data_IF_359215836658
#
_entry.id   IF_359215836658
#
_cell.length_a   1.000
_cell.length_b   1.000
_cell.length_c   1.000
_cell.angle_alpha   90.00
_cell.angle_beta   90.00
_cell.angle_gamma   90.00
#
_symmetry.space_group_name_H-M   'P 1'
#
loop_
_entity.id
_entity.type
_entity.pdbx_description
1 polymer ?
#
# COMPACT_ATOMS: atom_id res chain seq x y z
N UNK A 1 36.43 -4.73 14.65
CA UNK A 1 35.68 -5.71 14.08
C UNK A 1 34.13 -5.09 13.57
N UNK A 2 33.89 -4.25 12.61
CA UNK A 2 32.35 -4.33 12.61
C UNK A 2 31.86 -4.75 11.73
N UNK A 3 31.09 -5.79 12.44
CA UNK A 3 30.57 -6.94 11.29
C UNK A 3 29.32 -5.80 10.61
N UNK A 4 29.20 -5.25 9.20
CA UNK A 4 27.96 -5.05 9.30
C UNK A 4 27.63 -6.12 8.76
N UNK A 5 26.10 -6.07 9.50
CA UNK A 5 25.28 -6.95 9.08
C UNK A 5 24.06 -6.25 7.89
N UNK A 6 24.85 -6.69 6.97
CA UNK A 6 24.05 -6.35 5.55
C UNK A 6 22.37 -6.84 5.71
N UNK A 7 22.00 -5.85 5.84
CA UNK A 7 20.28 -6.45 6.26
C UNK A 7 19.75 -6.84 4.51
N UNK A 8 19.77 -8.50 4.94
CA UNK A 8 19.59 -9.13 3.56
C UNK A 8 17.96 -8.26 3.04
N UNK A 9 17.90 -7.91 1.91
CA UNK A 9 16.72 -6.97 2.16
C UNK A 9 15.83 -8.38 0.89
N UNK A 10 14.73 -8.59 1.46
CA UNK A 10 14.00 -9.62 1.12
C UNK A 10 12.65 -9.54 -0.11
N UNK A 11 13.12 -10.26 -1.28
CA UNK A 11 12.20 -9.57 -2.24
C UNK A 11 11.00 -10.74 -2.24
N UNK A 12 9.35 -9.82 -2.28
CA UNK A 12 8.36 -10.61 -2.47
C UNK A 12 7.26 -10.35 -3.91
N UNK A 13 7.26 -11.70 -4.72
CA UNK A 13 6.72 -11.55 -5.55
C UNK A 13 5.44 -12.50 -5.67
N UNK A 14 4.03 -11.97 -6.60
CA UNK A 14 2.97 -12.51 -6.51
C UNK A 14 1.87 -12.34 -7.93
N UNK A 15 1.53 -13.07 -7.93
CA UNK A 15 0.58 -13.46 -9.42
C UNK A 15 -0.67 -12.39 -8.81
N UNK A 16 -1.26 -11.30 -9.41
CA UNK A 16 -2.57 -11.13 -9.30
C UNK A 16 -3.77 -11.76 -9.91
N UNK A 17 -4.73 -12.46 -9.29
CA UNK A 17 -5.97 -13.29 -10.00
C UNK A 17 -7.20 -12.68 -9.71
N UNK A 18 -8.09 -12.84 -10.64
CA UNK A 18 -9.37 -12.24 -10.47
C UNK A 18 -10.02 -13.67 -9.69
N UNK A 19 -10.72 -13.38 -8.91
CA UNK A 19 -11.61 -14.61 -8.75
C UNK A 19 -13.43 -13.49 -8.44
N UNK A 20 -14.14 -14.31 -8.91
CA UNK A 20 -15.84 -13.87 -9.34
C UNK A 20 -16.79 -13.38 -8.05
N UNK A 21 -16.05 -14.50 -6.99
CA UNK A 21 -16.76 -14.25 -5.45
C UNK A 21 -16.04 -13.63 -4.59
N UNK A 22 -14.37 -13.76 -4.30
CA UNK A 22 -13.69 -13.06 -3.52
C UNK A 22 -13.29 -11.48 -4.32
N UNK A 23 -13.10 -10.77 -5.14
CA UNK A 23 -12.36 -9.96 -5.83
C UNK A 23 -11.26 -10.41 -6.54
N UNK A 24 -9.77 -9.95 -5.68
CA UNK A 24 -8.62 -10.73 -5.84
C UNK A 24 -8.11 -11.12 -4.75
N UNK A 25 -7.43 -11.90 -5.54
CA UNK A 25 -6.28 -13.08 -4.99
C UNK A 25 -5.39 -12.68 -5.05
N UNK A 26 -3.72 -12.80 -4.32
CA UNK A 26 -2.58 -12.74 -4.54
C UNK A 26 -2.29 -14.81 -4.69
N UNK A 27 -1.31 -15.00 -5.63
CA UNK A 27 -0.49 -16.42 -5.79
C UNK A 27 1.00 -16.15 -4.84
N UNK A 28 1.54 -16.28 -4.09
CA UNK A 28 2.72 -16.31 -4.31
C UNK A 28 3.62 -17.19 -4.61
N UNK A 29 5.02 -17.25 -4.77
CA UNK A 29 6.08 -17.65 -5.54
C UNK A 29 5.92 -19.08 -5.19
N UNK A 30 5.30 -19.68 -4.37
CA UNK A 30 4.81 -21.11 -3.65
C UNK A 30 3.93 -21.53 -4.50
N UNK A 31 3.26 -20.84 -5.20
CA UNK A 31 1.70 -20.96 -5.41
C UNK A 31 0.75 -21.18 -4.48
N UNK A 32 1.03 -20.56 -3.52
CA UNK A 32 0.03 -20.66 -2.17
C UNK A 32 -1.21 -19.14 -2.43
N UNK A 33 -2.06 -19.24 -2.77
CA UNK A 33 -3.19 -18.16 -2.42
C UNK A 33 -3.43 -17.39 -1.30
N UNK A 34 -3.17 -16.64 -0.95
CA UNK A 34 -3.03 -15.62 0.23
C UNK A 34 -3.71 -14.64 -0.34
N UNK A 35 -4.32 -13.73 1.10
CA UNK A 35 -5.30 -12.50 1.26
C UNK A 35 -4.54 -11.14 0.80
N UNK A 36 -4.88 -10.28 0.03
CA UNK A 36 -4.36 -8.89 -0.21
C UNK A 36 -3.76 -8.37 1.32
N UNK A 37 -3.77 -8.65 2.25
CA UNK A 37 -3.01 -8.43 3.61
C UNK A 37 -2.16 -8.94 3.74
N UNK A 38 -1.59 -9.87 3.26
CA UNK A 38 -0.35 -10.61 3.17
C UNK A 38 0.72 -9.86 2.57
N UNK A 39 0.90 -8.94 2.10
CA UNK A 39 2.37 -7.79 1.55
C UNK A 39 2.09 -6.98 3.09
N UNK A 40 1.35 -6.63 3.96
CA UNK A 40 0.93 -5.93 5.15
C UNK A 40 1.83 -6.39 6.33
N UNK A 41 1.77 -7.97 6.77
CA UNK A 41 2.43 -8.66 7.31
C UNK A 41 3.70 -9.14 7.25
N UNK A 42 4.09 -9.14 5.38
CA UNK A 42 5.18 -9.07 5.24
C UNK A 42 6.23 -8.15 5.62
N UNK A 43 5.46 -6.58 5.41
CA UNK A 43 6.31 -5.50 5.70
C UNK A 43 6.05 -5.20 7.44
N UNK A 44 5.62 -5.73 8.54
CA UNK A 44 5.97 -5.59 9.61
C UNK A 44 5.37 -3.96 10.16
N UNK A 45 6.39 -3.50 10.95
CA UNK A 45 5.45 -1.92 11.52
C UNK A 45 5.38 -1.30 10.17
N UNK A 46 5.75 -1.31 9.18
CA UNK A 46 5.90 -0.36 7.66
C UNK A 46 4.30 -0.01 7.41
N UNK A 47 4.24 1.44 7.76
CA UNK A 47 3.00 1.90 7.10
C UNK A 47 2.77 2.45 6.00
N UNK A 48 4.00 3.13 5.08
CA UNK A 48 3.97 4.10 4.44
C UNK A 48 3.70 3.18 3.10
N UNK A 49 3.08 2.98 2.01
CA UNK A 49 3.36 1.97 0.99
C UNK A 49 3.01 2.90 -0.53
N UNK A 50 3.77 3.22 -1.27
CA UNK A 50 3.81 3.85 -2.78
C UNK A 50 3.89 2.86 -3.58
N UNK A 51 2.72 2.82 -4.56
CA UNK A 51 2.28 1.92 -5.37
C UNK A 51 2.71 2.45 -6.87
N UNK A 52 3.32 1.99 -7.22
CA UNK A 52 4.38 1.95 -8.70
C UNK A 52 3.81 1.03 -10.02
N UNK A 53 3.40 2.10 -11.08
CA UNK A 53 3.13 1.00 -12.12
C UNK A 53 2.26 2.05 -13.00
N UNK A 54 2.35 1.50 -14.59
CA UNK A 54 1.80 2.75 -15.16
C UNK A 54 0.12 2.57 -15.14
N UNK A 55 -0.41 3.99 -16.00
CA UNK A 55 -1.88 3.98 -15.71
C UNK A 55 -2.70 2.62 -16.56
N UNK A 56 -3.57 2.65 -15.52
CA UNK A 56 -3.90 1.23 -15.74
C UNK A 56 -3.41 -0.06 -15.51
N UNK A 57 -2.36 -0.40 -15.12
CA UNK A 57 -1.86 -1.62 -14.06
C UNK A 57 -2.65 -1.73 -13.57
N UNK A 58 -3.59 -1.34 -12.77
CA UNK A 58 -4.43 -1.72 -11.60
C UNK A 58 -4.41 -1.12 -9.94
N UNK A 59 -3.56 -0.31 -10.11
CA UNK A 59 -2.93 0.71 -8.19
C UNK A 59 -4.32 0.75 -7.24
N UNK A 60 -5.22 1.96 -8.43
CA UNK A 60 -6.38 2.17 -7.31
C UNK A 60 -7.01 0.85 -6.70
N UNK A 61 -7.28 -0.39 -8.13
CA UNK A 61 -8.22 -1.28 -7.52
C UNK A 61 -7.52 -2.06 -7.20
N UNK A 62 -6.28 -2.46 -6.72
CA UNK A 62 -5.60 -3.15 -5.81
C UNK A 62 -5.42 -2.20 -4.32
N UNK A 63 -5.61 -1.05 -4.24
CA UNK A 63 -5.71 -0.41 -3.24
C UNK A 63 -7.25 -0.58 -2.21
N UNK A 64 -8.02 -0.54 -3.46
CA UNK A 64 -9.37 -0.87 -2.91
C UNK A 64 -9.87 -1.61 -2.73
N UNK A 65 -8.86 -2.80 -3.15
CA UNK A 65 -8.91 -4.50 -2.58
C UNK A 65 -8.23 -4.62 -0.91
N UNK A 66 -7.33 -4.17 -0.88
CA UNK A 66 -6.54 -3.69 0.38
C UNK A 66 -7.20 -3.39 1.36
N UNK A 67 -7.83 -2.33 1.27
CA UNK A 67 -8.55 -1.48 2.14
C UNK A 67 -9.70 -2.04 2.58
N UNK A 68 -10.52 -2.91 2.35
CA UNK A 68 -12.08 -3.63 1.90
C UNK A 68 -11.67 -4.70 2.74
N UNK A 69 -10.26 -6.29 2.24
CA UNK A 69 -9.73 -6.81 3.25
C UNK A 69 -9.00 -6.36 4.60
N UNK A 70 -8.50 -4.75 4.90
CA UNK A 70 -8.32 -4.68 6.21
C UNK A 70 -9.83 -4.28 7.11
N UNK A 71 -11.04 -4.54 6.37
CA UNK A 71 -12.13 -4.38 7.36
C UNK A 71 -12.98 -2.35 6.64
N UNK A 72 -12.41 -1.85 6.05
CA UNK A 72 -12.65 -0.50 6.00
C UNK A 72 -14.83 -0.83 4.88
N UNK A 73 -15.38 -0.26 5.67
CA UNK A 73 -16.69 0.09 5.18
C UNK A 73 -17.30 0.72 3.78
N UNK A 74 -16.40 1.99 4.11
CA UNK A 74 -16.02 2.83 3.23
C UNK A 74 -16.44 2.69 1.51
N UNK A 75 -16.56 3.85 0.82
CA UNK A 75 -16.68 3.39 -0.48
C UNK A 75 -15.01 3.79 -0.73
N UNK A 76 -14.11 3.01 -1.27
CA UNK A 76 -12.80 3.34 -1.62
C UNK A 76 -13.10 4.11 -3.11
N UNK A 77 -12.64 4.94 -3.47
CA UNK A 77 -12.54 5.74 -4.69
C UNK A 77 -10.82 6.01 -4.93
N UNK A 78 -10.53 6.55 -6.13
CA UNK A 78 -9.20 7.54 -6.57
C UNK A 78 -9.65 8.69 -5.84
N UNK A 79 -8.85 9.34 -5.07
CA UNK A 79 -8.76 10.60 -4.63
C UNK A 79 -8.76 11.74 -5.75
N UNK A 80 -9.38 11.74 -6.96
CA UNK A 80 -8.91 12.14 -7.99
C UNK A 80 -8.98 13.80 -8.09
N UNK A 81 -9.82 14.51 -7.14
CA UNK A 81 -9.70 16.11 -6.69
C UNK A 81 -9.29 16.08 -5.61
N UNK A 82 -9.54 15.44 -4.38
CA UNK A 82 -9.08 15.52 -3.01
C UNK A 82 -7.76 15.40 -2.39
N UNK A 83 -6.93 14.81 -4.01
CA UNK A 83 -5.26 14.17 -3.32
C UNK A 83 -5.18 13.03 -2.18
N UNK A 84 -6.45 13.49 -1.42
CA UNK A 84 -6.25 12.62 0.06
C UNK A 84 -7.60 12.01 0.34
N UNK A 85 -7.95 10.94 0.43
CA UNK A 85 -9.28 10.31 1.37
C UNK A 85 -8.63 9.66 2.37
N UNK A 86 -9.33 9.70 3.47
CA UNK A 86 -9.52 9.14 4.84
C UNK A 86 -10.41 8.04 4.92
N UNK A 87 -10.13 6.66 4.82
CA UNK A 87 -11.14 5.30 5.54
C UNK A 87 -11.24 5.06 6.71
N UNK A 88 -12.26 4.75 7.20
CA UNK A 88 -11.96 4.51 8.64
C UNK A 88 -12.08 2.58 8.61
N UNK A 89 -11.61 2.08 9.64
CA UNK A 89 -11.52 0.46 9.91
C UNK A 89 -12.09 0.33 10.72
N UNK A 90 -13.05 -0.73 10.62
CA UNK A 90 -13.45 -1.27 11.69
C UNK A 90 -12.63 -2.38 12.83
N UNK A 91 -12.22 -1.99 13.43
CA UNK A 91 -10.94 -2.73 14.22
C UNK A 91 -11.63 -4.61 14.57
N UNK A 92 -12.97 -4.64 14.62
CA UNK A 92 -13.25 -6.34 14.86
C UNK A 92 -13.35 -6.86 13.72
N UNK A 93 -13.12 -6.32 12.64
CA UNK A 93 -12.81 -6.65 10.99
C UNK A 93 -11.13 -6.50 10.63
N UNK A 94 -10.59 -5.69 11.16
CA UNK A 94 -9.22 -6.07 11.25
C UNK A 94 -8.58 -7.50 11.49
N UNK A 95 -7.87 -8.46 10.43
CA UNK A 95 -7.42 -9.68 10.12
C UNK A 95 -6.37 -9.58 11.58
N UNK A 96 -6.68 -10.70 11.94
CA UNK A 96 -5.97 -10.69 13.86
C UNK A 96 -4.65 -10.72 13.56
N UNK A 97 -3.93 -11.15 12.40
CA UNK A 97 -2.37 -10.67 12.20
C UNK A 97 -1.86 -8.90 12.14
N UNK A 98 -2.78 -8.30 12.19
CA UNK A 98 -2.72 -7.01 11.71
C UNK A 98 -3.76 -6.22 13.43
N UNK A 99 -3.82 -6.72 14.21
CA UNK A 99 -4.61 -6.55 15.48
C UNK A 99 -3.20 -6.32 16.38
N UNK A 100 -2.53 -7.27 16.56
CA UNK A 100 -1.22 -7.32 17.63
C UNK A 100 -0.32 -6.37 17.77
N UNK A 101 -0.26 -5.89 17.04
CA UNK A 101 1.09 -4.93 17.41
C UNK A 101 0.96 -2.92 17.46
N UNK A 102 -0.33 -2.78 16.54
CA UNK A 102 0.41 -1.38 16.42
C UNK A 102 -0.50 0.00 17.50
N UNK A 103 0.41 -0.31 18.33
CA UNK A 103 0.21 1.02 18.86
C UNK A 103 -0.03 1.96 18.74
N UNK A 104 0.44 2.08 17.29
CA UNK A 104 -0.01 3.71 16.65
C UNK A 104 -0.64 3.88 15.87
N UNK A 105 -1.41 2.74 15.54
CA UNK A 105 -2.15 2.23 14.48
C UNK A 105 -3.77 3.35 15.17
N UNK A 106 -4.60 4.05 14.66
CA UNK A 106 -5.13 4.76 15.05
C UNK A 106 -6.39 4.18 14.41
N UNK A 107 -6.53 3.45 13.23
CA UNK A 107 -7.59 2.89 12.86
C UNK A 107 -8.44 3.87 11.71
N UNK A 108 -7.35 4.30 10.69
CA UNK A 108 -7.84 5.18 9.43
C UNK A 108 -6.86 4.23 8.68
N UNK A 109 -6.69 4.74 7.07
CA UNK A 109 -6.21 4.23 6.33
C UNK A 109 -6.04 6.08 5.29
N UNK A 110 -4.55 6.37 4.64
CA UNK A 110 -4.91 7.12 3.91
C UNK A 110 -4.54 6.84 2.74
N UNK A 111 -5.37 7.22 1.24
CA UNK A 111 -5.30 7.02 0.38
C UNK A 111 -5.06 8.18 -0.50
N UNK A 112 -3.69 8.74 -1.20
CA UNK A 112 -3.03 9.18 -1.44
C UNK A 112 -3.33 9.01 -3.41
N UNK A 113 -4.14 10.46 -4.27
CA UNK A 113 -3.23 9.99 -5.91
C UNK A 113 -2.53 11.39 -5.83
N UNK A 114 -1.55 11.44 -5.58
CA UNK A 114 -0.29 12.86 -6.33
C UNK A 114 -0.22 12.75 -7.74
N UNK A 115 -0.60 12.32 -8.24
CA UNK A 115 -1.11 12.28 -9.88
C UNK A 115 -0.99 14.25 -10.53
N UNK A 116 -1.80 14.74 -9.80
CA UNK A 116 -2.08 16.29 -10.04
C UNK A 116 -1.29 17.17 -8.84
N UNK A 117 -0.35 16.79 -8.15
CA UNK A 117 0.59 17.71 -7.25
C UNK A 117 1.60 18.29 -8.57
N UNK A 118 1.77 19.92 -8.34
CA UNK A 118 2.48 20.51 -9.22
C UNK A 118 3.73 20.36 -8.89
N UNK A 119 3.87 20.58 -7.23
CA UNK A 119 5.48 20.89 -6.53
C UNK A 119 5.34 20.09 -5.25
N UNK A 120 6.65 20.23 -4.74
CA UNK A 120 6.92 19.97 -2.84
C UNK A 120 5.99 20.90 -1.82
N UNK A 121 6.43 22.02 -2.82
CA UNK A 121 5.94 23.12 -1.79
C UNK A 121 3.99 22.77 -1.84
N UNK A 122 3.46 23.11 -2.55
CA UNK A 122 1.83 22.42 -2.75
C UNK A 122 1.55 21.37 -2.04
N UNK A 123 1.95 20.27 -2.16
CA UNK A 123 2.63 19.22 -1.01
C UNK A 123 2.58 19.15 0.33
N UNK A 124 3.62 20.07 0.77
CA UNK A 124 4.17 20.44 2.25
C UNK A 124 2.62 21.12 2.51
N UNK A 125 2.12 21.93 1.94
CA UNK A 125 1.19 23.18 2.25
C UNK A 125 -0.36 22.51 2.80
N UNK A 126 -0.27 21.20 1.96
CA UNK A 126 -1.97 20.45 2.25
C UNK A 126 -1.30 19.47 4.01
N UNK A 127 -0.20 19.84 4.23
CA UNK A 127 -0.05 18.82 5.72
C UNK A 127 0.37 17.75 4.85
N UNK A 128 1.11 17.17 4.35
CA UNK A 128 1.05 15.73 4.00
C UNK A 128 1.71 14.73 5.09
N UNK A 129 2.94 15.62 5.41
CA UNK A 129 3.98 15.20 6.51
C UNK A 129 3.08 14.31 7.75
N UNK A 130 2.19 15.10 8.13
CA UNK A 130 1.41 14.56 8.72
C UNK A 130 0.31 13.31 9.03
N UNK A 131 0.58 13.60 7.73
CA UNK A 131 -0.25 11.67 7.39
C UNK A 131 0.82 10.67 7.26
N UNK A 132 1.62 11.39 6.82
CA UNK A 132 2.45 9.93 6.43
C UNK A 132 3.57 9.68 7.67
N UNK A 133 3.78 10.54 9.03
CA UNK A 133 4.12 10.06 9.88
C UNK A 133 3.05 9.90 11.39
N UNK A 134 1.79 9.42 10.97
CA UNK A 134 0.73 9.25 11.71
C UNK A 134 0.97 8.22 12.45
N UNK A 135 1.91 7.45 11.89
CA UNK A 135 1.31 5.60 12.49
C UNK A 135 0.41 4.97 11.76
N UNK A 136 -0.42 5.75 10.99
CA UNK A 136 -2.07 5.03 9.94
C UNK A 136 -1.26 4.74 8.92
N UNK A 137 -1.58 3.58 8.19
CA UNK A 137 -1.70 3.41 7.12
C UNK A 137 -1.66 4.30 6.35
N UNK A 138 -0.57 4.17 4.66
CA UNK A 138 -0.79 5.43 3.96
C UNK A 138 -0.42 4.35 2.27
N UNK A 139 -1.55 4.83 1.64
CA UNK A 139 -1.43 3.98 0.29
C UNK A 139 -1.36 5.75 -0.80
N UNK A 140 -0.35 4.87 -1.41
CA UNK A 140 -0.07 6.44 -2.35
C UNK A 140 0.53 5.94 -3.10
N UNK A 141 -0.87 6.37 -4.46
CA UNK A 141 -0.35 6.54 -5.97
C UNK A 141 0.55 7.82 -6.68
N UNK A 142 1.20 7.60 -8.19
CA UNK A 142 1.92 8.61 -8.11
C UNK A 142 2.84 9.28 -6.86
N UNK A 143 3.67 8.29 -6.26
CA UNK A 143 4.21 8.39 -5.09
C UNK A 143 5.36 9.43 -5.49
N UNK A 144 5.94 9.22 -6.67
CA UNK A 144 7.24 9.61 -7.22
C UNK A 144 7.35 11.30 -7.17
N UNK A 145 5.99 11.69 -6.97
CA UNK A 145 5.47 13.29 -7.10
C UNK A 145 6.52 14.36 -5.70
N UNK A 146 5.95 12.98 -4.74
CA UNK A 146 6.43 13.02 -3.26
C UNK A 146 7.59 12.79 -2.56
N UNK A 147 8.25 12.18 -3.53
CA UNK A 147 9.52 11.42 -2.84
C UNK A 147 10.34 11.86 -1.89
N UNK A 148 10.79 13.22 -1.83
CA UNK A 148 11.79 13.15 -0.99
C UNK A 148 10.83 13.68 0.33
N UNK A 149 9.15 13.80 0.49
CA UNK A 149 9.19 13.88 1.75
C UNK A 149 8.37 12.47 2.40
N UNK A 150 8.68 11.39 1.63
CA UNK A 150 8.86 10.05 1.88
C UNK A 150 9.74 9.55 3.25
N UNK A 151 8.96 9.15 3.86
CA UNK A 151 9.68 7.94 4.77
C UNK A 151 11.01 7.47 4.27
N UNK A 152 12.07 7.24 5.40
CA UNK A 152 13.25 5.89 4.57
C UNK A 152 12.41 4.66 4.60
N UNK A 153 11.82 4.25 5.41
CA UNK A 153 11.51 2.65 5.56
C UNK A 153 9.97 2.73 4.39
N UNK A 154 9.87 3.44 3.53
CA UNK A 154 8.61 3.34 2.43
C UNK A 154 8.42 2.18 1.79
N UNK A 155 7.90 1.34 1.75
CA UNK A 155 7.64 0.36 1.15
C UNK A 155 7.07 0.70 -0.41
N UNK A 156 8.15 0.33 -1.40
CA UNK A 156 7.72 0.33 -2.88
C UNK A 156 7.03 -0.69 -3.53
N UNK A 157 5.68 -0.59 -3.67
CA UNK A 157 4.77 -1.93 -4.03
C UNK A 157 4.68 -1.31 -5.78
N UNK A 158 5.80 -2.50 -6.84
CA UNK A 158 5.13 -2.45 -8.08
C UNK A 158 4.07 -3.52 -8.70
N UNK A 159 3.35 -3.03 -9.64
CA UNK A 159 2.63 -3.66 -10.02
C UNK A 159 2.76 -3.53 -11.79
N UNK A 160 2.63 -4.56 -11.97
CA UNK A 160 3.18 -5.21 -13.39
C UNK A 160 1.96 -5.53 -14.46
N UNK A 161 1.98 -5.05 -15.62
CA UNK A 161 1.14 -6.08 -16.44
C UNK A 161 2.51 -7.29 -17.32
N UNK A 162 1.87 -8.14 -16.95
CA UNK A 162 3.09 -9.27 -17.88
C UNK A 162 2.65 -9.31 -19.50
N UNK A 163 3.52 -9.73 -20.13
CA UNK A 163 3.38 -10.31 -21.65
C UNK A 163 2.41 -11.21 -21.99
N UNK A 164 1.93 -11.95 -20.83
CA UNK A 164 0.53 -12.82 -21.30
C UNK A 164 -1.03 -12.39 -20.41
N UNK A 165 -0.62 -11.03 -20.78
CA UNK A 165 -1.61 -10.07 -19.87
C UNK A 165 -2.09 -9.90 -18.33
N UNK A 166 -1.15 -11.23 -17.87
CA UNK A 166 -1.45 -11.09 -16.28
C UNK A 166 -0.73 -10.22 -15.39
N UNK A 167 -0.98 -9.51 -14.05
CA UNK A 167 -0.69 -8.91 -13.46
C UNK A 167 0.24 -9.15 -12.50
N UNK A 168 1.21 -8.90 -11.92
CA UNK A 168 2.09 -9.25 -10.89
C UNK A 168 2.53 -8.16 -10.19
N UNK A 169 2.45 -7.78 -8.38
CA UNK A 169 3.20 -7.46 -7.55
C UNK A 169 4.31 -7.92 -6.87
N UNK A 170 5.37 -6.64 -7.03
CA UNK A 170 6.32 -7.01 -6.00
C UNK A 170 6.69 -6.36 -5.34
N UNK A 171 7.85 -6.59 -4.05
CA UNK A 171 8.58 -5.34 -3.19
C UNK A 171 9.04 -5.74 -2.27
N UNK A 172 10.26 -5.32 -2.21
CA UNK A 172 11.55 -5.29 -0.98
C UNK A 172 11.24 -5.15 0.32
N UNK A 173 11.47 -5.63 1.07
CA UNK A 173 11.24 -5.14 2.65
C UNK A 173 13.32 -5.79 3.51
#
# INVERSE_FOLDING_TARGET
MIYCLETMETNYKYTIKKDPEKGILLVNEQGEVVDATDILEKCGDRRVFAFDGKMGAGKTTFIKHLCEAMGTEDVVNSPTFAIVNVYEINANRLPDELKVESLKFKGEIYHFDCYRIKDLIEAMDMGTEEYLYSGNYCFIEWAEMIEPLLPEDTVWVKIEVEENGERSLSFEV
#
